data_IF_037162757283
#
_entry.id   IF_037162757283
#
_cell.length_a   1.000
_cell.length_b   1.000
_cell.length_c   1.000
_cell.angle_alpha   90.00
_cell.angle_beta   90.00
_cell.angle_gamma   90.00
#
_symmetry.space_group_name_H-M   'P 1'
#
loop_
_entity.id
_entity.type
_entity.pdbx_description
1 polymer ?
#
# COMPACT_ATOMS: atom_id res chain seq x y z
N UNK A 1 48.61 -22.31 12.60
CA UNK A 1 48.79 -21.08 12.07
C UNK A 1 48.35 -19.80 12.66
N UNK A 2 49.19 -18.58 12.17
CA UNK A 2 48.43 -17.40 12.36
C UNK A 2 47.73 -16.50 11.75
N UNK A 3 46.84 -16.29 11.93
CA UNK A 3 46.13 -15.10 11.15
C UNK A 3 46.11 -14.02 11.17
N UNK A 4 47.13 -13.04 10.86
CA UNK A 4 47.14 -11.58 10.91
C UNK A 4 45.67 -11.14 10.38
N UNK A 5 45.35 -9.99 11.78
CA UNK A 5 43.66 -9.31 11.92
C UNK A 5 44.28 -8.08 12.28
N UNK A 6 43.13 -7.22 11.81
CA UNK A 6 42.86 -5.61 12.89
C UNK A 6 41.68 -5.63 13.26
N UNK A 7 40.78 -5.29 14.20
CA UNK A 7 39.54 -5.30 14.88
C UNK A 7 39.65 -3.84 15.38
N UNK A 8 38.81 -2.96 14.66
CA UNK A 8 38.82 -1.66 14.81
C UNK A 8 37.04 -1.49 14.84
N UNK A 9 37.00 -0.35 16.20
CA UNK A 9 35.11 0.03 16.67
C UNK A 9 35.56 1.87 15.81
N UNK A 10 34.85 2.21 15.05
CA UNK A 10 34.21 3.46 14.39
C UNK A 10 33.01 3.76 14.41
N UNK A 11 32.85 4.96 14.66
CA UNK A 11 31.77 5.00 14.09
C UNK A 11 31.43 5.51 12.28
N UNK A 12 30.19 4.94 11.79
CA UNK A 12 29.67 5.14 10.72
C UNK A 12 29.37 6.94 10.52
N UNK A 13 30.25 7.07 9.24
CA UNK A 13 30.35 8.53 8.62
C UNK A 13 29.78 8.70 7.27
N UNK A 14 28.35 9.41 7.29
CA UNK A 14 27.43 9.46 6.88
C UNK A 14 26.96 11.27 6.53
N UNK A 15 26.72 11.31 5.17
CA UNK A 15 26.11 12.62 4.92
C UNK A 15 24.60 12.51 4.03
N UNK A 16 24.06 13.60 5.66
CA UNK A 16 22.53 13.75 4.46
C UNK A 16 22.48 15.11 3.89
N UNK A 17 22.35 15.08 3.15
CA UNK A 17 22.42 16.65 1.97
C UNK A 17 23.72 17.33 2.04
N UNK A 18 24.74 16.90 2.05
CA UNK A 18 26.09 16.88 2.43
C UNK A 18 26.45 17.33 3.41
N UNK A 19 25.96 17.25 4.24
CA UNK A 19 26.45 17.67 5.73
C UNK A 19 26.64 16.45 6.50
N UNK A 20 27.20 16.02 7.27
CA UNK A 20 27.92 15.08 8.49
C UNK A 20 26.75 14.60 9.70
N UNK A 21 26.22 13.86 9.37
CA UNK A 21 25.23 13.46 10.64
C UNK A 21 26.48 13.12 11.96
N UNK A 22 26.16 13.50 12.75
CA UNK A 22 27.01 14.26 14.31
C UNK A 22 26.22 13.43 14.99
N UNK A 23 24.87 12.93 14.93
CA UNK A 23 23.93 12.98 16.16
C UNK A 23 23.37 11.38 16.00
N UNK A 24 23.75 10.80 17.49
CA UNK A 24 22.79 9.12 17.22
C UNK A 24 23.63 8.44 16.09
N UNK A 25 24.96 8.42 15.76
CA UNK A 25 25.68 7.69 14.80
C UNK A 25 25.78 6.07 15.38
N UNK A 26 25.73 5.06 14.41
CA UNK A 26 26.28 3.23 14.55
C UNK A 26 27.72 3.72 15.45
N UNK A 27 27.66 2.69 15.91
CA UNK A 27 29.29 2.43 16.01
C UNK A 27 29.51 1.02 15.07
N UNK A 28 30.19 0.77 14.57
CA UNK A 28 30.41 -0.33 13.57
C UNK A 28 31.88 -0.89 13.98
N UNK A 29 31.83 -2.32 14.07
CA UNK A 29 33.26 -2.92 14.32
C UNK A 29 33.45 -3.46 12.80
N UNK A 30 34.91 -2.87 12.92
CA UNK A 30 35.48 -3.29 11.33
C UNK A 30 36.77 -4.84 11.72
N UNK A 31 36.65 -5.52 10.92
CA UNK A 31 37.26 -6.73 10.83
C UNK A 31 38.33 -6.86 9.78
N UNK A 32 39.52 -6.65 9.74
CA UNK A 32 40.17 -6.75 8.55
C UNK A 32 41.38 -8.22 8.52
N UNK A 33 41.12 -8.89 7.68
CA UNK A 33 42.45 -10.06 7.74
C UNK A 33 42.39 -10.45 6.24
N UNK A 34 43.44 -11.26 6.12
CA UNK A 34 43.99 -11.63 4.82
C UNK A 34 43.40 -10.43 3.57
N UNK A 35 43.50 -9.61 3.45
CA UNK A 35 43.25 -8.07 2.30
C UNK A 35 41.74 -7.89 2.56
N UNK A 36 41.03 -8.74 3.55
CA UNK A 36 39.23 -8.71 3.67
C UNK A 36 38.98 -7.91 4.28
N UNK A 37 37.71 -7.26 4.01
CA UNK A 37 37.28 -6.38 5.07
C UNK A 37 35.58 -6.57 5.62
N UNK A 38 35.28 -6.88 6.51
CA UNK A 38 34.35 -7.23 7.28
C UNK A 38 33.77 -5.57 8.00
N UNK A 39 32.01 -5.04 7.70
CA UNK A 39 31.78 -4.46 9.14
C UNK A 39 30.71 -5.16 9.66
N UNK A 40 30.50 -5.01 10.95
CA UNK A 40 29.53 -5.64 11.35
C UNK A 40 28.73 -4.19 12.23
N UNK A 41 27.68 -4.75 12.68
CA UNK A 41 27.12 -3.68 13.63
C UNK A 41 27.35 -4.34 14.65
N UNK A 42 27.47 -3.29 15.90
CA UNK A 42 27.27 -3.69 17.10
C UNK A 42 25.92 -3.25 18.11
N UNK A 43 25.13 -2.81 17.27
CA UNK A 43 23.57 -2.24 18.06
C UNK A 43 23.85 -1.17 18.33
N UNK A 44 24.45 -0.52 18.82
CA UNK A 44 24.69 0.64 19.20
C UNK A 44 24.93 2.06 18.83
N UNK A 45 24.67 3.05 19.15
CA UNK A 45 24.83 4.40 18.57
C UNK A 45 25.10 5.65 19.41
N UNK A 46 25.76 6.26 19.39
CA UNK A 46 25.97 7.36 20.27
C UNK A 46 26.41 8.92 19.06
N UNK A 47 26.26 10.12 20.12
CA UNK A 47 26.70 10.92 19.32
C UNK A 47 28.25 10.98 18.78
N UNK A 48 29.05 11.91 18.40
CA UNK A 48 30.07 11.90 17.64
C UNK A 48 30.65 12.48 19.17
N UNK A 49 30.17 13.38 19.56
CA UNK A 49 31.11 14.42 20.48
C UNK A 49 31.33 13.40 21.70
N UNK A 50 30.36 12.35 21.96
CA UNK A 50 30.67 11.82 23.10
C UNK A 50 31.83 10.31 22.46
N UNK A 51 32.18 10.34 21.55
CA UNK A 51 33.05 9.43 21.04
C UNK A 51 34.51 9.48 21.36
N UNK A 52 35.48 8.50 21.90
CA UNK A 52 36.71 8.64 21.65
C UNK A 52 37.38 7.69 20.60
N UNK A 53 37.63 8.97 19.61
CA UNK A 53 38.71 7.85 18.20
C UNK A 53 39.69 7.19 17.79
N UNK A 54 40.53 7.65 19.35
CA UNK A 54 42.24 7.42 19.18
C UNK A 54 41.71 6.13 20.38
N UNK A 55 40.95 6.02 21.23
CA UNK A 55 40.38 5.32 22.11
C UNK A 55 39.97 3.80 21.62
N UNK A 56 38.79 4.44 20.58
CA UNK A 56 37.70 3.43 20.01
C UNK A 56 36.99 3.15 21.11
N UNK A 57 36.25 4.32 22.18
CA UNK A 57 35.29 3.69 23.07
C UNK A 57 34.61 5.03 23.41
N UNK A 58 33.45 5.25 23.95
CA UNK A 58 32.36 5.77 24.30
C UNK A 58 33.01 6.55 25.70
N UNK A 59 33.24 8.12 25.82
CA UNK A 59 33.71 8.97 26.94
C UNK A 59 32.58 8.70 28.28
N UNK A 60 33.79 8.83 29.37
CA UNK A 60 33.29 8.27 30.46
C UNK A 60 32.06 9.30 31.09
N UNK A 61 31.07 9.12 31.94
CA UNK A 61 30.51 10.16 32.58
C UNK A 61 29.02 10.42 31.13
N UNK A 62 28.80 9.78 30.19
CA UNK A 62 27.81 10.13 29.15
C UNK A 62 27.16 8.75 28.71
N UNK A 63 26.01 9.06 28.31
CA UNK A 63 24.78 8.46 27.79
C UNK A 63 24.40 8.53 26.26
N UNK A 64 23.88 7.54 25.70
CA UNK A 64 23.49 7.67 24.56
C UNK A 64 22.05 8.11 24.23
N UNK A 65 21.64 8.04 23.30
CA UNK A 65 19.68 8.44 23.52
C UNK A 65 18.70 7.51 24.20
N UNK A 66 19.13 5.79 24.44
CA UNK A 66 18.49 5.00 25.18
C UNK A 66 18.83 5.29 26.08
N UNK A 67 19.67 6.16 27.11
CA UNK A 67 20.09 6.23 28.14
C UNK A 67 20.72 5.31 28.98
N UNK A 68 21.74 4.23 27.79
CA UNK A 68 22.41 3.43 28.01
C UNK A 68 23.89 4.04 28.21
N UNK A 69 24.42 3.22 29.42
CA UNK A 69 25.68 4.51 29.98
C UNK A 69 27.30 4.11 29.65
N UNK A 70 28.30 4.73 29.06
CA UNK A 70 29.46 4.79 28.51
C UNK A 70 29.77 3.18 29.17
N UNK A 71 29.95 3.02 30.32
CA UNK A 71 30.17 1.99 30.94
C UNK A 71 29.66 0.61 30.82
N UNK A 72 28.36 0.55 30.06
CA UNK A 72 27.51 -0.32 29.83
C UNK A 72 28.24 -0.53 28.05
N UNK A 73 28.12 0.43 27.26
CA UNK A 73 28.42 0.25 26.11
C UNK A 73 30.13 -0.11 25.96
N UNK A 74 30.95 0.19 26.69
CA UNK A 74 31.94 -0.12 26.40
C UNK A 74 32.49 -1.33 27.03
N UNK A 75 31.63 -1.76 28.05
CA UNK A 75 31.94 -3.27 27.83
C UNK A 75 31.46 -4.03 27.26
N UNK A 76 30.52 -4.16 26.61
CA UNK A 76 29.94 -4.97 25.43
C UNK A 76 30.68 -4.64 24.09
N UNK A 77 31.55 -3.78 24.16
CA UNK A 77 32.47 -3.54 22.57
C UNK A 77 33.59 -3.94 22.87
N UNK A 78 33.91 -4.21 24.45
CA UNK A 78 35.00 -5.37 24.93
C UNK A 78 34.99 -6.66 24.68
N UNK A 79 33.53 -7.37 24.59
CA UNK A 79 33.00 -8.48 24.92
C UNK A 79 33.30 -8.86 23.44
N UNK A 80 32.46 -7.79 22.41
CA UNK A 80 32.46 -8.08 20.92
C UNK A 80 34.26 -8.30 20.29
N UNK A 81 34.92 -7.38 20.75
CA UNK A 81 36.77 -7.85 20.59
C UNK A 81 36.70 -9.31 21.24
N UNK A 82 36.75 -9.30 21.96
CA UNK A 82 37.36 -10.95 22.98
C UNK A 82 36.79 -12.28 22.31
N UNK A 83 35.13 -12.22 21.44
CA UNK A 83 34.52 -13.05 21.26
C UNK A 83 35.35 -13.28 19.45
N UNK A 84 35.28 -12.25 19.01
CA UNK A 84 35.81 -12.07 17.37
C UNK A 84 37.18 -12.26 17.29
N UNK A 85 38.14 -12.12 18.70
CA UNK A 85 39.69 -12.95 18.67
C UNK A 85 39.73 -14.89 18.91
N UNK A 86 38.34 -14.88 19.65
CA UNK A 86 38.44 -16.20 19.98
C UNK A 86 37.61 -16.95 18.17
N UNK A 87 37.28 -16.47 17.84
CA UNK A 87 36.79 -17.02 16.17
C UNK A 87 37.90 -17.26 15.71
N UNK A 88 38.85 -16.06 15.28
CA UNK A 88 40.04 -16.49 14.73
C UNK A 88 40.91 -17.53 15.34
N UNK A 89 40.90 -17.27 16.64
CA UNK A 89 42.18 -18.87 17.26
C UNK A 89 41.17 -19.89 17.46
N UNK A 90 40.09 -19.95 16.76
CA UNK A 90 39.70 -21.38 16.44
C UNK A 90 40.19 -21.62 15.33
N UNK A 91 39.90 -21.28 14.22
CA UNK A 91 40.24 -21.30 12.77
C UNK A 91 41.78 -21.71 12.68
N UNK A 92 42.84 -20.87 13.67
CA UNK A 92 43.91 -20.97 14.12
C UNK A 92 44.16 -22.59 14.44
N UNK A 93 43.48 -22.72 15.36
CA UNK A 93 44.00 -24.31 16.00
C UNK A 93 43.35 -25.11 15.20
N UNK A 94 42.49 -24.96 14.35
CA UNK A 94 42.17 -25.95 13.06
C UNK A 94 42.69 -25.55 11.47
N UNK A 95 43.90 -25.09 11.64
CA UNK A 95 44.67 -24.67 10.35
C UNK A 95 44.23 -24.34 9.24
N UNK A 96 42.93 -23.60 9.11
CA UNK A 96 42.02 -23.31 8.17
C UNK A 96 41.74 -22.15 8.09
N UNK A 97 42.16 -21.16 7.02
CA UNK A 97 42.16 -19.70 6.57
C UNK A 97 40.30 -19.98 6.38
N UNK A 98 40.13 -18.99 7.16
CA UNK A 98 38.61 -18.75 7.17
C UNK A 98 37.74 -17.93 5.87
N UNK A 99 36.57 -17.90 5.37
CA UNK A 99 36.37 -16.89 4.37
C UNK A 99 35.39 -15.53 5.12
N UNK A 100 34.90 -14.65 4.30
CA UNK A 100 34.36 -13.66 5.11
C UNK A 100 32.85 -14.03 6.13
N UNK A 101 32.59 -15.08 5.40
CA UNK A 101 31.00 -15.34 5.91
C UNK A 101 31.36 -16.54 6.58
N UNK A 102 32.36 -17.47 6.77
CA UNK A 102 32.80 -18.54 8.03
C UNK A 102 33.01 -17.53 9.30
N UNK A 103 33.62 -16.32 9.53
CA UNK A 103 33.82 -15.21 10.30
C UNK A 103 32.76 -14.83 10.62
N UNK A 104 31.27 -14.46 10.18
CA UNK A 104 30.52 -13.32 10.09
C UNK A 104 29.43 -14.86 11.46
N UNK A 105 29.22 -15.76 10.78
CA UNK A 105 28.61 -17.31 10.83
C UNK A 105 29.28 -17.35 12.56
N UNK A 106 30.39 -17.83 12.41
CA UNK A 106 31.00 -18.40 13.75
C UNK A 106 30.63 -16.89 14.72
N UNK A 107 30.58 -15.94 14.59
CA UNK A 107 31.07 -14.49 15.27
C UNK A 107 29.43 -14.55 15.91
N UNK A 108 28.31 -14.69 14.66
CA UNK A 108 26.91 -14.54 15.51
C UNK A 108 26.39 -15.49 16.01
N UNK A 109 27.32 -16.87 16.16
CA UNK A 109 26.97 -18.15 16.90
C UNK A 109 27.27 -17.46 18.45
N UNK A 110 28.42 -17.06 18.75
CA UNK A 110 28.96 -16.72 19.85
C UNK A 110 28.20 -15.54 20.45
N UNK A 111 28.08 -14.83 19.96
CA UNK A 111 27.14 -13.29 20.24
C UNK A 111 25.67 -13.87 20.66
N UNK A 112 25.22 -14.82 19.99
CA UNK A 112 23.73 -14.98 20.27
C UNK A 112 24.14 -16.94 20.64
N UNK A 113 24.69 -17.14 21.60
CA UNK A 113 24.92 -18.69 21.53
C UNK A 113 23.41 -19.22 21.94
N UNK A 114 23.15 -20.19 21.16
CA UNK A 114 22.22 -21.11 20.26
C UNK A 114 22.10 -21.75 21.67
N UNK A 115 21.49 -21.80 22.53
CA UNK A 115 21.36 -22.80 24.26
C UNK A 115 21.34 -23.82 23.36
N UNK A 116 21.89 -25.29 23.30
CA UNK A 116 22.44 -26.39 22.62
C UNK A 116 21.35 -27.30 22.99
N UNK A 117 20.31 -26.98 23.77
CA UNK A 117 18.85 -27.33 23.97
C UNK A 117 18.23 -27.44 23.09
N UNK A 118 18.17 -26.50 22.06
CA UNK A 118 17.29 -25.98 20.85
C UNK A 118 17.61 -26.90 19.44
N UNK A 119 18.85 -28.35 19.30
CA UNK A 119 19.06 -28.76 18.89
C UNK A 119 18.21 -29.90 18.73
N UNK A 120 17.47 -30.46 20.16
CA UNK A 120 16.71 -31.39 20.32
C UNK A 120 15.24 -31.52 21.00
N UNK A 121 14.50 -30.30 20.31
CA UNK A 121 12.95 -29.96 20.34
C UNK A 121 12.91 -29.63 19.00
N UNK A 122 11.78 -30.47 18.87
CA UNK A 122 10.43 -30.13 17.66
C UNK A 122 10.03 -28.66 17.67
N UNK A 123 10.97 -27.58 17.61
CA UNK A 123 10.09 -26.48 17.02
C UNK A 123 9.47 -26.99 15.60
N UNK A 124 8.30 -26.83 15.55
CA UNK A 124 7.82 -26.76 14.40
C UNK A 124 7.85 -25.88 13.29
N UNK A 125 9.42 -26.40 12.22
CA UNK A 125 9.08 -25.34 11.24
C UNK A 125 8.11 -24.59 10.51
N UNK A 126 7.16 -23.57 10.63
CA UNK A 126 6.14 -23.03 10.48
C UNK A 126 6.28 -23.36 9.12
N UNK A 127 5.62 -24.52 7.90
CA UNK A 127 5.54 -24.12 6.74
C UNK A 127 4.98 -22.96 6.42
N UNK A 128 6.14 -22.08 5.04
CA UNK A 128 5.55 -21.06 4.47
C UNK A 128 4.03 -21.08 4.30
N UNK A 129 3.00 -22.45 3.95
CA UNK A 129 2.14 -22.15 3.35
C UNK A 129 1.14 -22.12 4.92
N UNK A 130 1.67 -23.07 6.02
CA UNK A 130 0.96 -22.52 7.34
C UNK A 130 1.14 -21.23 8.03
N UNK A 131 2.73 -20.24 8.04
CA UNK A 131 2.62 -19.17 8.30
C UNK A 131 1.64 -18.23 7.59
N UNK A 132 1.33 -18.36 6.06
CA UNK A 132 0.23 -17.59 5.50
C UNK A 132 -0.65 -17.94 5.53
N UNK A 133 -1.17 -18.90 6.42
CA UNK A 133 -2.29 -19.48 7.41
C UNK A 133 -2.85 -18.54 8.32
N UNK A 134 -1.90 -18.73 8.96
CA UNK A 134 -1.16 -17.84 10.43
C UNK A 134 -1.41 -16.37 10.26
N UNK A 135 -0.50 -15.74 9.16
CA UNK A 135 -0.87 -14.01 8.75
C UNK A 135 -2.53 -13.87 8.71
N UNK A 136 -2.99 -14.74 7.42
CA UNK A 136 -4.61 -14.13 7.09
C UNK A 136 -5.26 -14.02 8.47
N UNK A 137 -5.21 -15.66 9.41
CA UNK A 137 -6.04 -15.06 10.50
C UNK A 137 -5.63 -14.41 11.44
N UNK A 138 -4.50 -14.02 12.02
CA UNK A 138 -3.70 -13.16 13.10
C UNK A 138 -3.74 -11.58 12.40
N UNK A 139 -3.49 -11.15 11.41
CA UNK A 139 -3.54 -9.86 11.06
C UNK A 139 -5.18 -9.58 10.63
N UNK A 140 -5.99 -10.65 10.27
CA UNK A 140 -7.20 -10.45 9.87
C UNK A 140 -7.91 -9.86 11.07
N UNK A 141 -7.72 -10.61 12.11
CA UNK A 141 -8.58 -10.59 13.50
C UNK A 141 -7.85 -9.16 14.00
N UNK A 142 -6.36 -8.94 13.87
CA UNK A 142 -5.86 -7.75 14.41
C UNK A 142 -6.09 -6.41 14.29
N UNK A 143 -6.35 -6.82 12.73
CA UNK A 143 -7.02 -5.23 11.71
C UNK A 143 -8.14 -5.44 11.52
N UNK A 144 -9.15 -6.25 12.06
CA UNK A 144 -10.50 -5.92 11.94
C UNK A 144 -11.22 -5.92 10.01
N UNK A 145 -10.15 -7.19 9.55
CA UNK A 145 -10.09 -7.13 7.88
C UNK A 145 -12.35 -7.24 7.34
N UNK A 146 -12.27 -6.62 6.25
CA UNK A 146 -13.70 -6.92 6.13
C UNK A 146 -13.35 -8.07 5.20
N UNK A 147 -14.76 -8.91 4.54
CA UNK A 147 -14.58 -10.11 3.69
C UNK A 147 -13.75 -9.58 2.53
N UNK A 148 -13.90 -8.38 1.69
CA UNK A 148 -13.11 -7.85 0.56
C UNK A 148 -11.60 -8.26 0.92
N UNK A 149 -10.99 -7.82 2.16
CA UNK A 149 -9.45 -8.03 2.10
C UNK A 149 -8.98 -9.47 2.38
N UNK A 150 -9.80 -10.34 3.02
CA UNK A 150 -9.73 -11.77 2.64
C UNK A 150 -9.66 -12.17 1.55
N UNK A 151 -10.93 -11.67 0.62
CA UNK A 151 -10.80 -12.26 -0.49
C UNK A 151 -9.27 -11.97 -1.30
N UNK A 152 -9.01 -10.73 -1.36
CA UNK A 152 -7.35 -10.36 -1.66
C UNK A 152 -6.64 -11.41 -1.60
N UNK A 153 -6.60 -11.48 -0.33
CA UNK A 153 -4.96 -12.53 0.33
C UNK A 153 -5.77 -14.26 -0.53
N UNK A 154 -7.11 -14.51 -0.58
CA UNK A 154 -6.92 -16.03 -1.10
C UNK A 154 -7.05 -15.83 -2.27
N UNK A 155 -6.57 -15.01 -3.18
CA UNK A 155 -6.49 -14.69 -4.53
C UNK A 155 -4.94 -14.70 -4.60
N UNK A 156 -4.30 -14.02 -3.91
CA UNK A 156 -2.83 -14.23 -3.71
C UNK A 156 -1.85 -15.66 -3.19
N UNK A 157 -3.05 -16.40 -2.34
CA UNK A 157 -2.62 -17.74 -1.97
C UNK A 157 -2.81 -18.59 -3.07
N UNK A 158 -3.99 -18.20 -4.09
CA UNK A 158 -3.81 -19.13 -5.01
C UNK A 158 -2.90 -18.83 -6.09
N UNK A 159 -2.46 -17.53 -6.36
CA UNK A 159 -1.28 -17.09 -7.43
C UNK A 159 -0.80 -17.79 -6.91
N UNK A 160 0.23 -17.64 -5.48
CA UNK A 160 1.08 -18.08 -4.81
C UNK A 160 1.53 -20.24 -5.05
N UNK A 161 0.24 -20.65 -4.42
CA UNK A 161 -0.27 -21.96 -4.75
C UNK A 161 -0.24 -22.41 -6.56
N UNK A 162 -0.72 -21.54 -7.35
CA UNK A 162 -0.22 -21.99 -9.24
C UNK A 162 1.46 -21.34 -9.59
N UNK A 163 2.03 -20.73 -8.70
CA UNK A 163 3.24 -20.36 -9.05
C UNK A 163 4.14 -21.49 -9.00
N UNK A 164 4.01 -21.87 -7.67
CA UNK A 164 4.80 -23.31 -7.05
C UNK A 164 3.73 -23.74 -5.78
N UNK A 165 3.94 -24.92 -5.99
CA UNK A 165 3.19 -25.71 -4.90
C UNK A 165 4.15 -25.73 -3.24
N UNK A 166 5.58 -25.90 -3.54
CA UNK A 166 6.60 -26.13 -2.62
C UNK A 166 7.31 -24.74 -2.41
N UNK A 167 6.81 -23.38 -1.71
CA UNK A 167 7.07 -22.57 -1.43
C UNK A 167 8.00 -22.59 -0.16
N UNK A 168 9.19 -21.88 -0.15
CA UNK A 168 9.69 -21.92 1.24
C UNK A 168 10.12 -21.06 1.22
N UNK A 169 10.61 -19.99 2.73
CA UNK A 169 10.68 -18.62 3.02
C UNK A 169 12.17 -18.10 2.11
N UNK A 170 13.65 -19.11 1.96
CA UNK A 170 14.57 -19.04 1.30
C UNK A 170 14.20 -18.61 -0.25
N UNK A 171 13.31 -19.51 -0.96
CA UNK A 171 13.00 -19.41 -2.34
C UNK A 171 12.67 -17.63 -2.82
N UNK A 172 12.33 -16.90 -1.56
CA UNK A 172 11.97 -15.35 -1.79
C UNK A 172 13.22 -14.70 -1.36
N UNK A 173 14.44 -14.97 -2.18
CA UNK A 173 15.44 -13.88 -1.76
C UNK A 173 15.15 -13.36 -3.43
N UNK A 174 16.15 -12.19 -4.12
CA UNK A 174 15.89 -11.72 -4.98
C UNK A 174 15.22 -12.40 -6.27
N UNK A 175 16.14 -12.91 -6.56
CA UNK A 175 15.95 -14.38 -7.97
C UNK A 175 14.64 -14.52 -7.96
N UNK A 176 13.71 -15.27 -6.91
CA UNK A 176 12.59 -16.07 -6.97
C UNK A 176 11.47 -14.84 -6.60
N UNK A 177 11.47 -13.64 -6.19
CA UNK A 177 11.02 -12.44 -6.15
C UNK A 177 10.41 -12.23 -7.49
N UNK A 178 11.72 -11.62 -8.13
CA UNK A 178 11.81 -11.45 -10.29
C UNK A 178 11.06 -12.98 -10.45
N UNK A 179 11.35 -13.84 -10.21
CA UNK A 179 10.95 -15.37 -10.90
C UNK A 179 9.36 -14.99 -10.49
N UNK A 180 8.59 -14.57 -9.44
CA UNK A 180 7.42 -14.79 -9.03
C UNK A 180 6.39 -13.26 -10.10
N UNK A 181 7.46 -11.89 -9.99
CA UNK A 181 6.84 -11.01 -10.89
C UNK A 181 7.03 -11.58 -12.34
N UNK A 182 7.86 -12.23 -12.71
CA UNK A 182 7.66 -12.60 -14.25
C UNK A 182 6.52 -13.82 -14.71
N UNK A 183 6.23 -14.69 -13.69
CA UNK A 183 4.87 -15.45 -13.52
C UNK A 183 3.68 -14.73 -13.37
N UNK A 184 3.41 -13.56 -12.39
CA UNK A 184 2.57 -12.98 -12.73
C UNK A 184 1.99 -11.94 -13.86
N UNK A 185 3.38 -11.78 -14.38
CA UNK A 185 3.36 -11.03 -15.57
C UNK A 185 3.42 -12.06 -17.13
N UNK A 186 3.52 -13.20 -17.31
CA UNK A 186 4.43 -13.80 -18.44
C UNK A 186 2.94 -14.72 -18.50
N UNK A 187 2.49 -15.47 -17.13
CA UNK A 187 1.33 -16.75 -16.55
C UNK A 187 -0.09 -15.79 -16.55
N UNK A 188 0.41 -15.18 -15.93
CA UNK A 188 -1.59 -14.59 -15.24
C UNK A 188 -1.46 -13.28 -16.22
N UNK A 189 -1.13 -12.75 -17.14
CA UNK A 189 -1.16 -11.60 -18.22
C UNK A 189 -1.49 -10.49 -17.37
N UNK A 190 -0.80 -10.42 -15.85
CA UNK A 190 -1.17 -9.30 -15.54
C UNK A 190 -0.56 -7.75 -16.08
N UNK A 191 -1.66 -6.69 -15.69
CA UNK A 191 -1.08 -5.37 -15.69
C UNK A 191 0.09 -5.03 -14.25
N UNK A 192 1.17 -4.04 -14.81
CA UNK A 192 2.25 -4.03 -14.19
C UNK A 192 1.21 -3.38 -12.49
N UNK A 193 0.38 -2.22 -12.90
CA UNK A 193 -0.39 -1.97 -11.11
C UNK A 193 -0.96 -2.98 -10.24
N UNK A 194 -1.34 -4.10 -11.05
CA UNK A 194 -2.04 -5.67 -10.44
C UNK A 194 -0.85 -5.85 -10.09
N UNK A 195 0.31 -6.43 -10.63
CA UNK A 195 1.47 -7.26 -10.06
C UNK A 195 1.99 -6.11 -8.99
N UNK A 196 2.32 -5.10 -9.03
CA UNK A 196 2.76 -4.02 -7.91
C UNK A 196 2.04 -3.93 -6.63
N UNK A 197 0.65 -4.37 -6.39
CA UNK A 197 -0.54 -4.51 -5.63
C UNK A 197 -0.19 -5.70 -4.80
N UNK A 198 0.23 -7.04 -5.72
CA UNK A 198 0.12 -8.53 -5.39
C UNK A 198 1.16 -8.44 -4.86
N UNK A 199 2.52 -7.92 -5.41
CA UNK A 199 3.57 -7.86 -3.95
C UNK A 199 4.01 -6.94 -3.32
N UNK A 200 3.10 -5.96 -3.06
CA UNK A 200 2.61 -5.61 -1.68
C UNK A 200 1.91 -6.88 -0.65
N UNK A 201 0.98 -7.08 -0.84
CA UNK A 201 0.53 -8.34 -0.46
C UNK A 201 1.32 -9.10 -0.05
N UNK A 202 2.34 -9.67 -0.81
CA UNK A 202 3.43 -10.64 -0.31
C UNK A 202 4.22 -10.56 0.46
N UNK A 203 5.34 -8.98 0.22
CA UNK A 203 5.58 -8.43 1.19
C UNK A 203 5.31 -7.89 2.08
N UNK A 204 4.03 -7.89 2.65
CA UNK A 204 3.06 -7.45 4.37
C UNK A 204 3.53 -8.57 4.75
N UNK A 205 3.34 -10.04 4.35
CA UNK A 205 3.10 -11.55 4.92
C UNK A 205 4.46 -11.84 5.18
N UNK A 206 5.54 -11.89 4.18
CA UNK A 206 6.72 -12.27 4.46
C UNK A 206 7.51 -11.35 5.56
N UNK A 207 6.98 -9.85 5.60
CA UNK A 207 7.30 -9.44 6.80
C UNK A 207 6.81 -9.12 7.96
N UNK A 208 5.64 -9.77 8.40
CA UNK A 208 4.94 -10.36 9.63
C UNK A 208 5.87 -11.56 10.34
N UNK A 209 6.10 -12.68 8.57
CA UNK A 209 6.94 -13.80 9.14
C UNK A 209 8.04 -13.57 9.77
N UNK A 210 8.65 -12.61 9.10
CA UNK A 210 9.99 -12.22 9.61
C UNK A 210 10.20 -11.89 10.98
N UNK A 211 9.09 -11.17 11.69
CA UNK A 211 9.09 -10.39 12.77
C UNK A 211 8.55 -11.49 13.95
N UNK A 212 7.74 -12.72 13.11
CA UNK A 212 7.25 -13.63 14.13
C UNK A 212 8.85 -14.67 14.48
N UNK A 213 9.99 -14.41 13.48
CA UNK A 213 10.78 -15.24 13.95
C UNK A 213 10.45 -16.58 12.57
N UNK A 214 9.81 -17.04 11.87
CA UNK A 214 9.85 -17.95 10.75
C UNK A 214 10.01 -18.22 9.88
N UNK A 215 10.97 -17.04 9.43
CA UNK A 215 12.06 -17.22 8.39
C UNK A 215 13.43 -15.78 9.24
N UNK A 216 14.41 -15.86 8.65
CA UNK A 216 15.13 -15.08 8.66
C UNK A 216 15.36 -14.32 6.81
N UNK A 217 14.76 -14.47 6.31
CA UNK A 217 15.32 -13.75 4.93
C UNK A 217 14.63 -12.66 4.71
N UNK A 218 15.16 -11.74 4.51
CA UNK A 218 14.72 -10.29 4.08
C UNK A 218 14.86 -9.65 3.32
N UNK A 219 15.55 -10.25 2.13
CA UNK A 219 15.69 -9.54 0.99
C UNK A 219 14.13 -9.22 -0.02
N UNK A 220 12.81 -9.49 0.59
CA UNK A 220 11.88 -8.40 0.22
C UNK A 220 11.97 -7.24 0.90
N UNK A 221 12.76 -6.72 1.32
CA UNK A 221 12.79 -5.31 2.49
C UNK A 221 13.32 -4.65 1.07
N UNK A 222 14.42 -5.07 0.24
CA UNK A 222 15.20 -3.86 -0.80
C UNK A 222 14.41 -4.11 -1.75
N UNK A 223 13.78 -5.63 -2.58
CA UNK A 223 13.38 -5.82 -3.36
C UNK A 223 12.11 -4.85 -4.08
N UNK A 224 12.71 -3.46 -5.04
CA UNK A 224 12.00 -2.52 -5.68
C UNK A 224 11.71 -2.30 -7.05
N UNK A 225 11.19 -3.61 -7.69
CA UNK A 225 11.07 -3.70 -9.12
C UNK A 225 10.49 -2.55 -9.81
N UNK A 226 11.18 -2.08 -11.06
CA UNK A 226 10.98 -1.09 -11.42
C UNK A 226 9.59 -1.46 -12.80
N UNK A 227 7.86 -1.16 -11.83
CA UNK A 227 7.00 -1.40 -12.77
C UNK A 227 6.71 0.00 -13.20
N UNK A 228 6.61 0.25 -14.69
CA UNK A 228 6.05 1.30 -15.09
C UNK A 228 4.65 1.06 -15.54
N UNK A 229 3.98 2.29 -14.52
CA UNK A 229 2.81 2.71 -14.89
C UNK A 229 2.32 3.98 -15.39
N UNK A 230 0.99 4.06 -15.39
CA UNK A 230 0.82 5.36 -15.93
C UNK A 230 -0.86 5.87 -14.75
N UNK A 231 -0.83 7.19 -14.48
CA UNK A 231 -1.88 7.94 -14.08
C UNK A 231 -2.63 7.20 -14.47
N UNK A 232 -4.34 6.76 -13.78
CA UNK A 232 -5.24 5.92 -14.36
C UNK A 232 -6.29 7.37 -14.66
N UNK A 233 -6.49 7.29 -15.83
CA UNK A 233 -7.60 8.14 -16.55
C UNK A 233 -8.73 8.65 -15.79
N UNK A 234 -9.47 9.62 -15.10
CA UNK A 234 -10.65 10.03 -14.34
C UNK A 234 -11.71 9.38 -15.29
N UNK A 235 -12.52 8.89 -15.39
CA UNK A 235 -14.07 8.49 -15.47
C UNK A 235 -14.48 9.56 -15.29
N UNK A 236 -15.59 10.20 -15.60
CA UNK A 236 -16.62 10.99 -15.27
C UNK A 236 -17.48 11.20 -16.30
N UNK A 237 -18.91 11.96 -15.76
CA UNK A 237 -19.83 12.54 -16.58
C UNK A 237 -19.74 13.76 -17.05
N UNK A 238 -19.52 14.53 -18.08
CA UNK A 238 -19.90 15.70 -18.38
C UNK A 238 -21.51 16.33 -17.52
N UNK A 239 -21.91 17.64 -17.33
CA UNK A 239 -22.73 18.02 -17.53
C UNK A 239 -23.69 17.60 -18.27
N UNK A 240 -23.39 18.08 -19.75
CA UNK A 240 -24.62 17.56 -20.85
C UNK A 240 -24.25 15.93 -20.72
N UNK A 241 -23.77 15.14 -20.52
CA UNK A 241 -23.55 13.85 -20.39
C UNK A 241 -24.46 13.32 -19.75
N UNK A 242 -24.34 14.20 -18.19
CA UNK A 242 -24.94 13.75 -17.03
C UNK A 242 -26.68 13.94 -17.16
N UNK A 243 -26.73 14.97 -18.02
CA UNK A 243 -28.65 15.83 -18.27
C UNK A 243 -28.77 14.55 -19.39
N UNK A 244 -28.28 14.35 -20.43
CA UNK A 244 -28.45 13.35 -21.18
C UNK A 244 -29.29 12.06 -20.31
N UNK A 245 -28.72 11.64 -19.22
CA UNK A 245 -28.48 10.30 -18.91
C UNK A 245 -29.73 10.17 -17.74
N UNK A 246 -30.24 11.69 -17.14
CA UNK A 246 -31.18 12.10 -16.54
C UNK A 246 -32.57 12.10 -17.40
N UNK A 247 -32.70 12.60 -18.51
CA UNK A 247 -33.48 12.89 -19.46
C UNK A 247 -33.86 11.92 -20.28
N UNK A 248 -32.82 10.94 -21.09
CA UNK A 248 -33.07 9.79 -21.50
C UNK A 248 -34.57 9.23 -21.11
N UNK A 249 -35.28 8.63 -22.42
CA UNK A 249 -36.70 8.09 -22.16
C UNK A 249 -36.40 6.60 -22.23
N UNK A 250 -36.09 6.19 -21.14
CA UNK A 250 -36.41 4.47 -20.99
C UNK A 250 -37.08 3.87 -21.84
N UNK A 251 -37.00 2.46 -22.10
CA UNK A 251 -38.33 1.63 -23.03
C UNK A 251 -38.76 1.32 -21.93
N UNK A 252 -40.57 0.89 -22.36
CA UNK A 252 -41.16 0.12 -21.69
C UNK A 252 -40.64 -0.99 -21.20
N UNK A 253 -40.16 -2.05 -21.94
CA UNK A 253 -39.57 -3.14 -21.54
C UNK A 253 -38.24 -3.37 -20.54
N UNK A 254 -37.76 -2.14 -20.29
CA UNK A 254 -36.46 -1.82 -19.80
C UNK A 254 -36.68 -0.95 -18.70
N UNK A 255 -37.74 -0.86 -18.10
CA UNK A 255 -37.83 0.54 -16.46
C UNK A 255 -37.35 -0.14 -15.80
N UNK A 256 -36.98 -1.30 -15.02
CA UNK A 256 -35.74 -1.62 -14.06
C UNK A 256 -34.64 -0.70 -14.17
N UNK A 257 -34.47 -0.16 -15.44
CA UNK A 257 -33.27 0.63 -15.33
C UNK A 257 -33.53 1.84 -14.91
N UNK A 258 -34.73 2.53 -14.25
CA UNK A 258 -35.00 3.89 -13.88
C UNK A 258 -34.62 4.09 -12.39
N UNK A 259 -34.45 2.89 -11.63
CA UNK A 259 -34.00 2.77 -10.25
C UNK A 259 -32.47 3.02 -10.27
N UNK A 260 -31.70 2.01 -11.40
CA UNK A 260 -30.49 2.69 -11.81
C UNK A 260 -30.43 3.84 -11.49
N UNK A 261 -30.82 4.35 -12.85
CA UNK A 261 -30.59 6.14 -12.89
C UNK A 261 -30.64 6.78 -12.06
N UNK A 262 -31.81 6.90 -11.33
CA UNK A 262 -31.77 7.55 -10.14
C UNK A 262 -30.74 7.12 -9.09
N UNK A 263 -30.87 6.59 -8.29
CA UNK A 263 -29.84 5.79 -7.43
C UNK A 263 -28.54 6.25 -7.73
N UNK A 264 -28.06 6.33 -9.11
CA UNK A 264 -26.38 6.86 -9.91
C UNK A 264 -26.76 8.44 -9.67
N UNK A 265 -27.55 8.98 -10.22
CA UNK A 265 -27.89 10.42 -10.56
C UNK A 265 -28.41 10.94 -8.77
N UNK A 266 -29.09 10.04 -7.78
CA UNK A 266 -28.52 10.98 -6.16
C UNK A 266 -26.52 10.93 -5.96
N UNK A 267 -26.36 9.72 -6.37
CA UNK A 267 -24.74 9.78 -5.73
C UNK A 267 -23.91 10.97 -6.79
N UNK A 268 -24.56 11.27 -8.10
CA UNK A 268 -23.50 12.51 -8.54
C UNK A 268 -24.11 13.49 -8.03
N UNK A 269 -24.82 14.12 -7.52
CA UNK A 269 -26.10 15.01 -6.63
C UNK A 269 -25.66 15.43 -5.34
N UNK A 270 -24.82 13.95 -4.74
CA UNK A 270 -24.59 14.34 -3.30
C UNK A 270 -22.83 13.69 -2.77
N UNK A 271 -22.37 13.50 -3.60
CA UNK A 271 -20.71 12.88 -4.09
C UNK A 271 -20.55 11.51 -2.82
N UNK A 272 -21.54 10.85 -2.68
CA UNK A 272 -21.44 9.57 -1.69
C UNK A 272 -21.50 8.81 -2.41
N UNK A 273 -20.78 7.46 -1.80
CA UNK A 273 -20.15 6.14 -2.63
C UNK A 273 -21.51 5.23 -2.43
N UNK A 274 -21.11 4.82 -3.33
CA UNK A 274 -22.21 3.18 -3.11
C UNK A 274 -22.62 2.65 -1.80
N UNK A 275 -22.15 2.42 -1.74
CA UNK A 275 -22.14 1.67 0.05
C UNK A 275 -22.63 2.49 1.44
N UNK A 276 -22.09 3.76 0.57
CA UNK A 276 -22.81 4.69 1.79
C UNK A 276 -24.62 4.88 1.87
N UNK A 277 -24.78 5.03 0.04
CA UNK A 277 -26.13 4.99 -0.63
C UNK A 277 -26.89 3.66 -0.57
N UNK A 278 -26.45 2.45 -0.16
CA UNK A 278 -26.74 1.20 -0.13
C UNK A 278 -27.70 0.91 1.27
N UNK A 279 -26.37 1.41 2.57
CA UNK A 279 -26.81 1.48 3.75
C UNK A 279 -27.90 3.06 4.32
N UNK A 280 -28.26 4.05 3.46
CA UNK A 280 -28.79 5.19 3.62
C UNK A 280 -30.36 4.93 4.30
N UNK A 281 -30.55 4.95 5.43
CA UNK A 281 -31.73 5.12 6.07
C UNK A 281 -32.69 6.19 6.38
N UNK A 282 -34.10 6.42 6.07
CA UNK A 282 -34.93 7.62 6.71
C UNK A 282 -34.67 8.49 7.58
N UNK A 283 -34.05 8.10 8.74
CA UNK A 283 -33.64 8.70 9.58
C UNK A 283 -32.37 9.98 9.28
N UNK A 284 -31.64 8.99 8.28
CA UNK A 284 -30.36 9.81 8.31
C UNK A 284 -30.87 11.09 7.04
N UNK A 285 -32.12 11.26 6.43
CA UNK A 285 -32.35 12.48 5.96
C UNK A 285 -32.90 13.08 7.12
N UNK A 286 -32.52 14.62 7.26
CA UNK A 286 -32.82 15.99 7.74
C UNK A 286 -33.37 16.87 6.80
N UNK A 287 -34.16 17.77 6.81
CA UNK A 287 -35.09 18.75 5.93
C UNK A 287 -34.15 18.96 4.85
N UNK A 288 -32.77 19.47 4.99
CA UNK A 288 -31.57 20.32 4.49
C UNK A 288 -30.73 19.53 4.34
N UNK A 289 -29.88 18.13 4.71
CA UNK A 289 -28.75 17.37 4.62
C UNK A 289 -29.40 16.33 5.10
N UNK A 290 -28.07 15.56 4.28
CA UNK A 290 -27.49 14.02 5.12
C UNK A 290 -26.54 13.83 5.91
N UNK A 291 -27.18 13.81 7.39
CA UNK A 291 -25.97 13.38 8.03
C UNK A 291 -25.82 11.50 8.84
N UNK A 292 -24.71 11.07 7.88
CA UNK A 292 -24.63 9.86 8.14
C UNK A 292 -23.05 9.67 8.59
N UNK A 293 -22.63 8.09 9.00
CA UNK A 293 -21.25 8.20 9.11
C UNK A 293 -21.11 6.59 8.16
N UNK A 294 -19.93 7.02 7.68
CA UNK A 294 -19.05 6.56 6.40
C UNK A 294 -19.04 5.01 6.64
N UNK A 295 -19.59 4.07 6.02
CA UNK A 295 -19.27 2.77 6.23
C UNK A 295 -17.99 2.19 6.15
N UNK A 296 -17.04 3.01 5.07
CA UNK A 296 -15.79 2.78 4.37
C UNK A 296 -14.87 3.51 6.08
N UNK A 297 -14.75 4.62 6.43
CA UNK A 297 -13.48 4.98 7.26
C UNK A 297 -14.05 5.66 8.07
N UNK A 298 -15.51 5.20 8.31
CA UNK A 298 -16.29 5.85 9.70
C UNK A 298 -16.23 7.10 10.89
N UNK A 299 -16.15 7.98 8.89
CA UNK A 299 -16.40 9.54 8.88
C UNK A 299 -17.50 10.18 9.04
N UNK A 300 -17.95 10.77 10.16
CA UNK A 300 -19.47 11.80 10.14
C UNK A 300 -19.30 12.77 8.92
N UNK A 301 -20.11 12.42 8.40
CA UNK A 301 -20.58 13.44 6.89
C UNK A 301 -21.66 14.12 7.21
N UNK A 302 -21.49 15.21 7.08
CA UNK A 302 -22.67 16.18 6.86
C UNK A 302 -23.06 17.12 5.43
N UNK A 303 -23.99 16.79 4.50
CA UNK A 303 -24.05 17.09 2.65
C UNK A 303 -25.30 17.70 3.23
N UNK A 304 -25.13 18.76 2.23
CA UNK A 304 -26.56 19.71 2.11
C UNK A 304 -27.00 19.20 0.70
N UNK A 305 -28.70 18.61 0.55
CA UNK A 305 -29.26 18.60 -0.07
C UNK A 305 -29.62 19.34 -1.59
N UNK A 306 -28.92 19.08 -2.36
CA UNK A 306 -29.54 20.24 -3.44
C UNK A 306 -30.77 20.02 -4.20
N UNK A 307 -31.82 20.80 -4.97
CA UNK A 307 -32.98 20.49 -5.53
C UNK A 307 -32.70 19.33 -6.54
N UNK A 308 -31.25 18.60 -7.01
CA UNK A 308 -31.73 17.21 -7.63
C UNK A 308 -31.75 16.40 -6.68
N UNK A 309 -31.05 16.37 -5.86
CA UNK A 309 -31.24 15.20 -4.86
C UNK A 309 -32.19 15.42 -4.17
N UNK A 310 -33.13 16.11 -3.86
CA UNK A 310 -34.20 16.48 -3.28
C UNK A 310 -35.54 15.88 -3.85
N UNK A 311 -35.38 16.20 -5.11
CA UNK A 311 -36.20 15.78 -6.38
C UNK A 311 -36.72 14.10 -6.60
N UNK A 312 -35.30 13.42 -6.33
CA UNK A 312 -35.30 12.32 -6.32
C UNK A 312 -35.66 11.41 -4.80
N UNK A 313 -35.44 12.08 -3.56
CA UNK A 313 -35.43 11.42 -2.35
C UNK A 313 -37.14 11.59 -2.74
N UNK A 314 -38.28 12.92 -2.93
CA UNK A 314 -39.45 13.04 -2.77
C UNK A 314 -40.33 11.46 -3.60
N UNK A 315 -39.59 11.59 -4.75
CA UNK A 315 -40.18 10.90 -5.61
C UNK A 315 -40.22 9.17 -5.19
N UNK A 316 -39.51 8.81 -4.58
CA UNK A 316 -39.42 7.94 -3.45
C UNK A 316 -39.97 7.66 -1.76
N UNK A 317 -40.54 8.92 -1.19
CA UNK A 317 -40.71 9.38 -0.43
C UNK A 317 -42.00 8.23 0.68
N UNK A 318 -43.28 8.17 -0.74
CA UNK A 318 -43.96 7.41 -0.03
C UNK A 318 -43.60 5.50 -0.44
N UNK A 319 -42.50 5.03 -0.48
CA UNK A 319 -42.48 3.73 -0.88
C UNK A 319 -41.71 3.23 0.44
N UNK A 320 -42.08 1.93 0.81
CA UNK A 320 -41.52 1.85 2.08
C UNK A 320 -40.40 0.85 1.25
N UNK A 321 -39.35 0.76 2.17
CA UNK A 321 -38.13 -0.28 1.09
C UNK A 321 -37.65 -1.19 2.51
N UNK A 322 -36.84 -2.47 2.61
CA UNK A 322 -36.92 -2.92 3.79
C UNK A 322 -35.80 -2.28 4.37
N UNK A 323 -35.44 -2.86 5.57
CA UNK A 323 -34.26 -1.47 6.77
C UNK A 323 -34.81 -0.62 6.56
N UNK A 324 -35.83 0.13 6.58
CA UNK A 324 -36.64 1.64 7.08
C UNK A 324 -35.10 2.43 5.14
N UNK A 325 -34.82 1.24 4.65
CA UNK A 325 -33.92 2.16 3.59
C UNK A 325 -34.64 3.51 2.68
N UNK A 326 -33.94 4.22 1.81
CA UNK A 326 -34.37 5.80 1.77
C UNK A 326 -34.45 5.18 -0.04
N UNK A 327 -33.27 4.50 -0.93
CA UNK A 327 -33.99 4.21 -2.05
C UNK A 327 -33.64 2.35 -2.73
N UNK A 328 -34.18 2.71 -3.54
CA UNK A 328 -34.62 1.17 -4.32
C UNK A 328 -32.94 0.46 -4.73
N UNK A 329 -31.92 0.89 -3.99
CA UNK A 329 -30.38 0.24 -4.32
C UNK A 329 -30.21 -1.31 -4.14
N UNK A 330 -29.47 -1.61 -5.88
CA UNK A 330 -29.84 -3.23 -5.93
C UNK A 330 -28.16 -3.63 -5.48
N UNK A 331 -28.16 -4.50 -6.17
CA UNK A 331 -26.30 -5.24 -5.77
C UNK A 331 -25.66 -4.20 -6.43
N UNK A 332 -23.86 -4.14 -6.14
CA UNK A 332 -23.24 -2.96 -6.96
C UNK A 332 -22.53 -4.02 -8.72
N UNK A 333 -22.69 -5.21 -8.38
CA UNK A 333 -22.94 -5.76 -9.91
C UNK A 333 -24.04 -5.52 -10.87
N UNK A 334 -24.96 -5.78 -10.29
CA UNK A 334 -26.07 -5.46 -10.96
C UNK A 334 -26.49 -3.95 -11.67
N UNK A 335 -25.66 -3.25 -10.19
CA UNK A 335 -25.78 -1.51 -10.81
C UNK A 335 -24.88 -1.42 -11.53
N UNK A 336 -23.78 -1.80 -12.06
CA UNK A 336 -22.73 -1.55 -12.44
C UNK A 336 -23.25 -2.25 -13.62
N UNK A 337 -24.17 -3.23 -14.17
CA UNK A 337 -24.15 -3.64 -15.26
C UNK A 337 -25.06 -2.94 -16.38
N UNK A 338 -26.49 -2.60 -15.31
CA UNK A 338 -27.48 -1.83 -15.99
C UNK A 338 -26.91 -0.25 -15.94
N UNK A 339 -26.33 0.28 -15.22
CA UNK A 339 -25.51 1.60 -15.65
C UNK A 339 -25.18 1.80 -16.81
N UNK A 340 -24.16 0.51 -17.29
CA UNK A 340 -23.16 0.34 -18.55
C UNK A 340 -25.19 0.31 -19.57
N UNK A 341 -25.63 -0.49 -19.70
CA UNK A 341 -26.66 -0.40 -20.68
C UNK A 341 -27.06 1.03 -20.74
N UNK A 342 -27.75 1.56 -19.42
CA UNK A 342 -28.55 3.11 -19.59
C UNK A 342 -27.49 3.75 -20.47
N UNK A 343 -26.08 3.99 -20.01
CA UNK A 343 -25.29 4.70 -20.32
C UNK A 343 -25.05 4.70 -21.84
N UNK A 344 -25.42 3.53 -22.81
CA UNK A 344 -25.15 2.85 -24.04
C UNK A 344 -26.55 3.32 -24.52
N UNK A 345 -27.44 3.37 -24.30
CA UNK A 345 -29.14 3.58 -24.41
C UNK A 345 -29.20 4.82 -25.01
N UNK A 346 -28.35 5.96 -23.45
CA UNK A 346 -28.26 7.29 -23.29
C UNK A 346 -27.01 7.87 -24.44
N UNK A 347 -26.34 6.96 -25.46
CA UNK A 347 -25.19 7.21 -26.46
C UNK A 347 -24.29 7.88 -25.41
N UNK A 348 -23.74 7.70 -24.55
CA UNK A 348 -22.59 7.71 -23.83
C UNK A 348 -21.44 7.56 -24.14
N UNK A 349 -20.99 7.60 -25.73
CA UNK A 349 -20.41 6.61 -26.41
C UNK A 349 -18.56 7.67 -27.10
N UNK A 350 -18.43 8.24 -26.52
CA UNK A 350 -17.15 9.43 -26.60
C UNK A 350 -15.95 8.23 -26.36
N UNK A 351 -15.03 7.79 -26.94
CA UNK A 351 -14.39 7.14 -27.23
C UNK A 351 -13.06 7.36 -25.79
N UNK A 352 -13.17 6.73 -24.94
CA UNK A 352 -11.73 7.09 -23.42
C UNK A 352 -11.04 6.15 -24.58
N UNK A 353 -9.52 6.56 -24.42
CA UNK A 353 -7.76 6.03 -24.89
C UNK A 353 -7.97 5.46 -23.12
N UNK A 354 -7.63 4.70 -22.71
CA UNK A 354 -6.92 4.00 -21.00
C UNK A 354 -5.66 3.51 -22.44
N UNK A 355 -4.60 3.97 -21.26
CA UNK A 355 -3.04 3.54 -20.85
C UNK A 355 -2.54 2.47 -20.32
N UNK A 356 -2.17 1.11 -20.42
CA UNK A 356 -1.43 0.26 -19.27
C UNK A 356 -0.08 -0.12 -19.56
N UNK A 357 0.67 -0.62 -18.98
CA UNK A 357 2.15 -1.36 -18.73
C UNK A 357 1.85 -2.89 -18.92
N UNK A 358 2.54 -3.42 -19.33
CA UNK A 358 2.35 -5.06 -19.13
C UNK A 358 4.10 -5.30 -19.13
N UNK A 359 4.96 -5.65 -18.31
CA UNK A 359 6.55 -5.59 -18.54
C UNK A 359 6.47 -3.78 -19.35
N UNK A 360 7.31 -4.04 -20.23
CA UNK A 360 7.57 -2.61 -21.24
C UNK A 360 6.88 -2.23 -22.27
N UNK A 361 5.81 -3.03 -22.48
CA UNK A 361 4.85 -2.65 -23.72
C UNK A 361 3.65 -2.18 -22.96
N UNK A 362 3.82 -0.70 -23.87
CA UNK A 362 2.59 0.35 -23.58
C UNK A 362 1.55 -0.51 -24.14
N UNK A 363 0.37 -0.44 -23.94
CA UNK A 363 -0.54 -0.90 -24.32
C UNK A 363 -1.75 0.06 -23.91
N UNK A 364 -2.67 0.48 -25.45
CA UNK A 364 -3.51 1.39 -25.30
C UNK A 364 -4.80 0.71 -25.78
N UNK A 365 -5.62 1.35 -25.27
CA UNK A 365 -7.00 0.33 -25.07
C UNK A 365 -8.13 1.95 -25.85
N UNK A 366 -8.76 1.71 -26.89
CA UNK A 366 -10.14 2.58 -27.12
C UNK A 366 -11.21 2.26 -26.35
N UNK A 367 -12.30 2.33 -25.43
CA UNK A 367 -13.75 1.97 -25.16
C UNK A 367 -14.72 2.98 -24.98
N UNK A 368 -15.89 2.88 -25.59
CA UNK A 368 -16.63 4.16 -25.46
C UNK A 368 -16.92 3.78 -23.58
N UNK A 369 -17.25 4.94 -23.67
CA UNK A 369 -17.25 5.76 -22.36
C UNK A 369 -18.27 4.81 -21.43
N UNK A 370 -19.12 4.80 -21.78
CA UNK A 370 -20.62 3.78 -21.32
C UNK A 370 -19.70 2.47 -20.53
N UNK A 371 -19.08 2.13 -21.12
CA UNK A 371 -18.59 0.62 -20.88
C UNK A 371 -17.54 0.54 -19.46
N UNK A 372 -16.63 2.17 -19.49
CA UNK A 372 -16.33 2.24 -18.31
C UNK A 372 -16.94 2.71 -16.71
N UNK A 373 -18.41 3.20 -17.24
CA UNK A 373 -19.14 3.74 -16.08
C UNK A 373 -19.05 2.34 -14.89
N UNK A 374 -19.13 2.94 -13.37
CA UNK A 374 -19.21 2.24 -12.32
C UNK A 374 -20.34 3.31 -11.28
N UNK A 375 -20.29 2.27 -10.09
CA UNK A 375 -20.96 3.25 -9.51
C UNK A 375 -20.10 4.13 -8.46
N UNK A 376 -18.77 4.46 -8.59
CA UNK A 376 -18.12 4.98 -8.35
C UNK A 376 -17.55 6.39 -9.08
N UNK A 377 -18.11 5.86 -10.64
CA UNK A 377 -17.96 7.24 -10.94
C UNK A 377 -19.00 8.10 -11.01
N UNK A 378 -20.17 7.81 -10.18
CA UNK A 378 -20.92 9.14 -9.83
C UNK A 378 -20.33 10.27 -8.85
N UNK A 379 -19.48 9.34 -7.90
CA UNK A 379 -18.76 10.06 -7.14
C UNK A 379 -17.49 11.43 -7.28
N UNK A 380 -16.92 10.61 -9.02
CA UNK A 380 -16.37 11.53 -9.83
C UNK A 380 -16.43 12.30 -10.07
N UNK A 381 -17.75 11.96 -11.16
CA UNK A 381 -18.83 13.12 -11.71
C UNK A 381 -19.08 14.31 -10.34
N UNK A 382 -19.52 14.13 -9.25
CA UNK A 382 -19.84 15.07 -8.53
C UNK A 382 -18.63 16.02 -8.36
N UNK A 383 -17.34 15.25 -8.06
CA UNK A 383 -15.88 16.30 -7.83
C UNK A 383 -15.51 17.40 -8.59
N UNK A 384 -15.65 16.13 -10.11
CA UNK A 384 -15.22 17.00 -11.06
C UNK A 384 -16.35 18.49 -11.57
N UNK A 385 -17.52 18.24 -10.86
CA UNK A 385 -18.78 18.81 -11.42
C UNK A 385 -18.46 20.04 -11.06
N UNK A 386 -18.05 19.84 -9.40
CA UNK A 386 -18.22 20.73 -8.49
C UNK A 386 -16.75 22.04 -8.53
N UNK A 387 -15.66 21.28 -9.02
CA UNK A 387 -14.68 21.87 -9.17
C UNK A 387 -14.68 22.72 -10.16
N UNK A 388 -15.20 22.50 -10.83
CA UNK A 388 -15.63 22.68 -12.71
C UNK A 388 -16.17 24.14 -12.36
N UNK A 389 -17.53 23.74 -11.47
CA UNK A 389 -18.03 25.25 -10.71
C UNK A 389 -16.68 26.53 -10.46
N UNK A 390 -15.79 26.02 -9.67
CA UNK A 390 -14.84 26.86 -9.08
C UNK A 390 -15.39 26.20 -7.74
N UNK A 391 -15.90 25.34 -7.01
CA UNK A 391 -16.11 25.11 -5.56
C UNK A 391 -14.89 24.46 -5.35
N UNK A 392 -14.24 25.26 -4.33
CA UNK A 392 -12.87 25.08 -3.54
C UNK A 392 -12.74 24.00 -3.30
N UNK A 393 -11.32 23.05 -3.43
CA UNK A 393 -11.17 21.46 -3.08
C UNK A 393 -11.26 21.34 -1.72
N UNK A 394 -11.26 21.78 -1.26
CA UNK A 394 -11.59 21.66 0.67
C UNK A 394 -12.52 21.76 0.85
N UNK A 395 -13.33 22.46 0.06
CA UNK A 395 -15.25 22.14 0.39
C UNK A 395 -15.65 20.49 -0.25
N UNK A 396 -14.92 20.07 -1.61
CA UNK A 396 -15.22 19.18 -1.94
C UNK A 396 -14.84 18.12 -1.34
N UNK A 397 -13.66 18.08 -0.47
CA UNK A 397 -13.19 16.98 -0.06
C UNK A 397 -13.95 16.84 1.79
N UNK A 398 -14.27 18.11 2.53
CA UNK A 398 -15.20 17.46 3.15
C UNK A 398 -16.54 16.92 2.94
N UNK A 399 -17.65 17.65 1.60
CA UNK A 399 -18.37 16.33 1.55
C UNK A 399 -18.19 14.79 0.71
N UNK A 400 -16.73 14.75 0.46
CA UNK A 400 -16.64 13.77 -0.19
C UNK A 400 -15.49 12.86 0.62
N UNK A 401 -15.46 13.13 1.87
CA UNK A 401 -14.87 12.43 3.28
C UNK A 401 -13.41 12.25 2.70
N UNK A 402 -12.49 12.70 1.84
CA UNK A 402 -11.34 12.77 1.69
C UNK A 402 -10.35 13.52 2.32
N UNK A 403 -9.22 12.92 2.98
CA UNK A 403 -8.58 13.00 3.94
C UNK A 403 -7.20 13.43 3.32
N UNK A 404 -6.93 13.06 2.17
CA UNK A 404 -5.78 13.65 1.41
C UNK A 404 -5.54 14.52 0.42
N UNK A 405 -5.10 15.41 0.31
CA UNK A 405 -5.37 16.29 -0.86
C UNK A 405 -4.36 16.20 -2.20
N UNK A 406 -4.14 14.48 -2.18
CA UNK A 406 -3.17 13.85 -2.77
C UNK A 406 -3.94 13.08 -3.84
N UNK A 407 -5.12 12.58 -3.20
CA UNK A 407 -6.62 12.13 -3.81
C UNK A 407 -7.35 12.83 -4.56
N UNK A 408 -7.01 13.94 -4.46
CA UNK A 408 -7.82 15.03 -4.85
C UNK A 408 -7.39 15.68 -6.49
N UNK A 409 -5.54 15.50 -6.44
CA UNK A 409 -5.28 16.17 -7.56
C UNK A 409 -5.84 15.86 -8.82
N UNK A 410 -5.59 14.45 -9.28
CA UNK A 410 -6.12 13.91 -10.97
C UNK A 410 -7.59 14.49 -11.01
N UNK A 411 -8.62 15.20 -10.17
CA UNK A 411 -9.56 15.91 -10.27
C UNK A 411 -9.59 17.13 -9.98
N UNK A 412 -8.68 17.96 -9.30
CA UNK A 412 -7.78 19.30 -10.08
C UNK A 412 -7.01 19.27 -11.54
N UNK A 413 -6.68 18.87 -11.74
CA UNK A 413 -6.14 18.71 -13.08
C UNK A 413 -6.80 18.67 -13.88
N UNK A 414 -8.45 18.51 -13.68
CA UNK A 414 -9.07 18.12 -14.95
C UNK A 414 -10.08 19.12 -14.93
N UNK A 415 -10.47 19.55 -14.07
CA UNK A 415 -10.89 21.11 -13.72
C UNK A 415 -10.02 21.93 -13.99
N UNK A 416 -8.63 22.14 -13.98
CA UNK A 416 -8.15 23.44 -14.27
C UNK A 416 -7.89 22.73 -16.12
N UNK A 417 -7.67 21.84 -16.38
CA UNK A 417 -7.47 21.66 -17.93
C UNK A 417 -9.00 22.49 -18.25
N UNK A 418 -10.47 21.95 -17.88
CA UNK A 418 -11.68 22.40 -18.32
C UNK A 418 -11.92 24.29 -18.26
N UNK A 419 -10.93 24.69 -17.07
CA UNK A 419 -11.02 26.08 -17.24
C UNK A 419 -9.96 26.79 -18.05
N UNK A 420 -8.93 26.10 -18.55
CA UNK A 420 -8.30 26.77 -19.71
C UNK A 420 -8.83 26.57 -21.16
N UNK A 421 -9.39 25.68 -21.58
CA UNK A 421 -10.13 25.12 -22.65
C UNK A 421 -11.66 26.55 -22.83
N UNK A 422 -12.02 26.90 -21.05
CA UNK A 422 -13.13 28.08 -21.66
C UNK A 422 -12.12 29.13 -21.81
N UNK A 423 -11.16 29.13 -21.18
CA UNK A 423 -10.56 30.97 -21.60
C UNK A 423 -10.23 30.71 -23.45
N UNK A 424 -10.04 29.64 -23.94
CA UNK A 424 -9.93 29.52 -25.26
C UNK A 424 -11.30 29.62 -26.19
N UNK A 425 -12.68 30.04 -25.36
CA UNK A 425 -13.86 30.51 -25.89
C UNK A 425 -13.56 32.20 -26.47
N UNK A 426 -13.13 32.88 -25.29
CA UNK A 426 -12.82 34.07 -25.71
C UNK A 426 -12.14 34.71 -26.96
N UNK A 427 -11.18 34.00 -27.56
CA UNK A 427 -10.87 34.29 -28.98
C UNK A 427 -11.54 34.10 -29.97
N UNK A 428 -13.08 33.57 -29.57
CA UNK A 428 -14.30 33.78 -30.93
C UNK A 428 -15.25 35.43 -30.12
N UNK A 429 -14.63 35.75 -29.60
CA UNK A 429 -15.57 37.10 -29.29
C UNK A 429 -14.53 38.29 -30.30
#
# INVERSE_FOLDING_TARGET
MNIKRNIIFSLESRKKNGVPIVDNVPIRMRVIFAGKRIELTTGYRIDVAKWDSAKERVKNGTTNKLDQSASEINSDLLRYYTEMQEVFKEFEVQNTMPTMDDVKEAFNLRLNPIKEDELKSDKPTVSFKEAFNKFVKECGKQNNWTNSTYEKFSAVKNHLKSFKSDLTFEYFDENGLNNYVDFLRTTKDMRNSTIGKQLGFLKWFLRWSFKKGYNTNSAYDTFNPKLKNTSKKVIFLTWDELTKLREYQIPSQKQYLERVRDVFLFCCFTGLRYSDVFNLRRSDIKENHIEITTVKTADSLIIELNNHSKAILEKYKDIAFQDQKVLPVISNQRMNTYLKELAELAEIKEPVRETYYKGNERIDVVTPKYSLLGTHTARRTFICNALSLGIPANVVMKWTGHSDYKAMKPYIDIADDIKANAMSKFNQL
#
